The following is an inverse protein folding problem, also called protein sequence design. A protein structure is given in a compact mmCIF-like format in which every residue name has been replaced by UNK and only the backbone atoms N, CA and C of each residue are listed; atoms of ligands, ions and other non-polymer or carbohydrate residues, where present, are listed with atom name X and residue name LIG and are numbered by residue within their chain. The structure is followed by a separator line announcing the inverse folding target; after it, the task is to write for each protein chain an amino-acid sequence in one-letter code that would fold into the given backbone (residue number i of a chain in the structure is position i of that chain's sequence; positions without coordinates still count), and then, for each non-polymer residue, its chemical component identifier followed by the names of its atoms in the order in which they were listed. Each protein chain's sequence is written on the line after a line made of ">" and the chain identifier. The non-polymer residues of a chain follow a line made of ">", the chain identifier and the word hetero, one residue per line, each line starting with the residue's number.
data_IF_544916979216
#
_entry.id   IF_544916979216
#
_cell.length_a   1.000
_cell.length_b   1.000
_cell.length_c   1.000
_cell.angle_alpha   90.00
_cell.angle_beta   90.00
_cell.angle_gamma   90.00
#
_symmetry.space_group_name_H-M   'P 1'
#
loop_
_entity.id
_entity.type
_entity.pdbx_description
1 polymer ?
#
# COMPACT_ATOMS: atom_id res chain seq x y z
N UNK A 1 -12.69 10.27 -23.38
CA UNK A 1 -12.44 9.66 -24.68
C UNK A 1 -10.73 9.46 -24.43
N UNK A 2 -10.33 8.33 -24.17
CA UNK A 2 -9.03 7.66 -23.36
C UNK A 2 -7.87 7.72 -24.97
N UNK A 3 -7.24 9.46 -24.67
CA UNK A 3 -6.10 9.13 -25.76
C UNK A 3 -4.96 7.76 -25.34
N UNK A 4 -5.26 6.85 -25.84
CA UNK A 4 -4.13 5.26 -25.59
C UNK A 4 -3.16 6.43 -26.61
N UNK A 5 -2.12 7.07 -25.63
CA UNK A 5 -0.53 7.11 -26.47
C UNK A 5 -0.08 5.59 -26.78
N UNK A 6 -0.30 5.20 -27.81
CA UNK A 6 0.93 4.04 -28.14
C UNK A 6 2.43 4.31 -28.10
N UNK A 7 3.27 4.55 -26.39
CA UNK A 7 4.26 4.13 -26.91
C UNK A 7 5.09 3.23 -27.69
N UNK A 8 5.76 3.87 -28.40
CA UNK A 8 7.15 2.41 -29.17
C UNK A 8 7.29 1.42 -28.25
N UNK A 9 7.29 0.04 -28.22
CA UNK A 9 8.11 -0.52 -27.79
C UNK A 9 9.57 -0.47 -27.45
N UNK A 10 9.64 -0.59 -26.40
CA UNK A 10 11.16 -0.11 -25.78
C UNK A 10 12.05 -1.21 -26.51
N UNK A 11 13.30 -1.23 -26.65
CA UNK A 11 13.97 -2.18 -26.89
C UNK A 11 14.89 -3.10 -26.38
N UNK A 12 14.92 -4.60 -26.21
CA UNK A 12 14.66 -5.60 -24.84
C UNK A 12 16.18 -5.04 -24.58
N UNK A 13 17.31 -3.97 -24.98
CA UNK A 13 18.31 -3.23 -24.45
C UNK A 13 18.29 -1.94 -23.71
N UNK A 14 17.15 -1.26 -24.09
CA UNK A 14 16.88 0.11 -23.64
C UNK A 14 15.87 -0.58 -21.88
N UNK A 15 15.07 -1.67 -22.20
CA UNK A 15 15.05 -2.39 -20.69
C UNK A 15 14.99 -2.85 -19.58
N UNK A 16 16.59 -3.64 -20.16
CA UNK A 16 17.77 -4.00 -20.01
C UNK A 16 18.33 -3.23 -18.63
N UNK A 17 18.87 -1.86 -19.30
CA UNK A 17 19.63 -0.43 -18.71
C UNK A 17 18.35 -0.19 -17.57
N UNK A 18 17.39 0.00 -18.10
CA UNK A 18 16.59 0.51 -17.17
C UNK A 18 16.38 0.38 -15.46
N UNK A 19 16.40 -1.12 -16.04
CA UNK A 19 16.44 -2.26 -14.94
C UNK A 19 17.33 -2.01 -14.54
N UNK A 20 18.29 -2.22 -14.25
CA UNK A 20 19.82 -1.89 -13.92
C UNK A 20 19.87 -0.67 -12.99
N UNK A 21 19.74 0.37 -13.68
CA UNK A 21 19.34 1.75 -13.17
C UNK A 21 18.74 1.57 -12.28
N UNK A 22 17.41 0.77 -12.02
CA UNK A 22 15.91 0.54 -10.83
C UNK A 22 16.58 0.01 -10.12
N UNK A 23 17.48 -0.92 -10.28
CA UNK A 23 17.89 -1.88 -9.29
C UNK A 23 18.78 -1.43 -8.55
N UNK A 24 19.80 0.11 -8.88
CA UNK A 24 20.69 0.52 -8.26
C UNK A 24 19.51 1.06 -7.04
N UNK A 25 18.73 2.09 -7.96
CA UNK A 25 18.06 2.64 -6.77
C UNK A 25 17.45 2.23 -5.87
N UNK A 26 16.43 1.30 -6.24
CA UNK A 26 16.16 -0.39 -4.66
C UNK A 26 17.05 -0.71 -3.79
N UNK A 27 18.09 -0.75 -4.59
CA UNK A 27 19.24 -1.31 -3.59
C UNK A 27 19.52 -0.11 -2.43
N UNK A 28 20.04 1.41 -3.07
CA UNK A 28 20.39 2.63 -2.60
C UNK A 28 19.14 2.55 -1.36
N UNK A 29 17.99 2.15 -1.88
CA UNK A 29 16.72 2.95 -1.15
C UNK A 29 16.60 2.11 0.23
N UNK A 30 16.80 0.37 -0.19
CA UNK A 30 16.81 -0.26 0.63
C UNK A 30 17.95 0.12 2.46
N UNK A 31 19.23 0.38 1.84
CA UNK A 31 19.47 0.46 2.44
C UNK A 31 19.56 1.81 3.39
N UNK A 32 18.65 2.86 3.08
CA UNK A 32 18.36 4.00 3.35
C UNK A 32 17.43 3.89 4.44
N UNK A 33 16.48 3.13 3.73
CA UNK A 33 15.37 2.50 5.22
C UNK A 33 16.63 1.91 6.53
N UNK A 34 17.09 0.80 5.67
CA UNK A 34 17.55 -0.14 6.78
C UNK A 34 18.57 0.22 8.08
N UNK A 35 19.13 1.56 7.40
CA UNK A 35 19.75 2.25 8.65
C UNK A 35 18.72 2.60 9.95
N UNK A 36 17.35 3.01 9.49
CA UNK A 36 16.66 4.07 10.49
C UNK A 36 15.44 2.83 11.26
N UNK A 37 15.06 1.86 10.34
CA UNK A 37 14.17 0.10 10.31
C UNK A 37 14.95 -0.94 10.62
N UNK A 38 14.87 -1.09 11.91
CA UNK A 38 15.70 -2.38 12.22
C UNK A 38 14.12 -3.82 12.68
N UNK A 39 14.36 -4.78 11.72
CA UNK A 39 13.75 -6.22 12.46
C UNK A 39 12.44 -6.36 12.06
N UNK A 40 12.16 -5.07 11.19
CA UNK A 40 11.05 -5.44 10.04
C UNK A 40 11.03 -5.40 8.39
N UNK A 41 12.45 -6.22 7.91
CA UNK A 41 12.67 -6.12 7.10
C UNK A 41 11.32 -6.65 5.72
N UNK A 42 10.86 -7.74 6.32
CA UNK A 42 9.81 -8.35 5.83
C UNK A 42 8.32 -7.02 5.53
N UNK A 43 8.49 -6.11 6.37
CA UNK A 43 7.49 -4.64 6.20
C UNK A 43 7.90 -3.88 5.55
N UNK A 44 9.04 -3.70 5.61
CA UNK A 44 9.55 -3.01 4.43
C UNK A 44 9.85 -3.35 3.32
N UNK A 45 10.10 -4.56 3.19
CA UNK A 45 9.85 -5.24 1.51
C UNK A 45 8.61 -4.89 1.20
N UNK A 46 7.58 -5.42 1.80
CA UNK A 46 6.05 -5.77 1.60
C UNK A 46 5.86 -4.06 1.19
N UNK A 47 5.91 -3.19 1.70
CA UNK A 47 5.74 -1.52 2.08
C UNK A 47 6.34 -0.97 0.48
N UNK A 48 7.61 -1.29 0.25
CA UNK A 48 8.15 -1.20 -0.96
C UNK A 48 8.09 -1.46 -2.01
N UNK A 49 7.38 -3.37 -1.90
CA UNK A 49 6.49 -3.87 -3.16
C UNK A 49 4.81 -2.88 -3.38
N UNK A 50 4.77 -2.71 -2.58
CA UNK A 50 3.42 -1.71 -2.56
C UNK A 50 3.62 -0.80 -3.16
N UNK A 51 4.26 0.48 -3.00
CA UNK A 51 5.02 1.63 -3.34
C UNK A 51 5.45 1.48 -4.77
N UNK A 52 6.01 0.85 -5.25
CA UNK A 52 6.69 0.26 -6.14
C UNK A 52 6.11 0.05 -7.43
N UNK A 53 4.56 -1.11 -6.73
CA UNK A 53 3.40 -1.00 -7.62
C UNK A 53 1.99 -0.26 -7.91
N UNK A 54 3.32 1.03 -7.30
CA UNK A 54 1.97 2.26 -7.60
C UNK A 54 0.47 2.18 -7.07
N UNK A 55 0.65 1.36 -5.78
CA UNK A 55 -0.43 1.30 -4.87
C UNK A 55 -0.63 1.20 -3.26
N UNK A 56 -1.56 1.40 -2.53
CA UNK A 56 -1.61 2.06 -1.46
C UNK A 56 -2.02 0.50 -0.08
N UNK A 57 -1.47 0.97 0.67
CA UNK A 57 -1.22 -0.16 1.85
C UNK A 57 -1.68 0.15 3.01
N UNK A 58 -2.26 -0.63 3.70
CA UNK A 58 -2.94 -0.99 5.06
C UNK A 58 -1.82 -1.60 5.74
N UNK A 59 -1.57 -1.31 7.27
CA UNK A 59 -0.31 -1.39 7.93
C UNK A 59 -1.40 -1.61 9.71
N UNK A 60 -1.40 -3.15 9.42
CA UNK A 60 -1.65 -3.47 10.78
C UNK A 60 -1.18 -3.92 11.68
N UNK A 61 -1.28 -3.39 12.78
CA UNK A 61 -0.23 -3.67 14.36
C UNK A 61 -0.83 -2.65 15.53
N UNK A 62 0.07 -3.24 16.09
CA UNK A 62 -0.17 -2.41 17.69
C UNK A 62 0.22 -1.01 17.90
N UNK A 63 0.00 -0.20 19.09
CA UNK A 63 1.19 0.77 19.04
C UNK A 63 2.14 0.65 19.47
N UNK A 64 3.68 1.77 19.37
CA UNK A 64 4.76 1.27 19.25
C UNK A 64 5.49 0.76 18.24
N UNK A 65 4.56 0.13 17.28
CA UNK A 65 5.76 -0.99 15.77
C UNK A 65 6.33 -0.16 15.28
N UNK A 66 6.94 1.07 15.16
CA UNK A 66 7.19 2.31 15.09
C UNK A 66 6.98 2.23 13.30
N UNK A 67 5.39 2.33 13.12
CA UNK A 67 4.70 2.47 11.77
C UNK A 67 4.60 3.77 11.27
N UNK A 68 4.26 4.88 12.15
CA UNK A 68 4.78 6.22 11.97
C UNK A 68 6.28 6.43 11.37
N UNK A 69 7.33 5.93 11.91
CA UNK A 69 8.84 5.85 11.70
C UNK A 69 9.30 5.72 10.30
N UNK A 70 8.65 4.31 10.20
CA UNK A 70 8.83 3.51 8.88
C UNK A 70 8.06 5.03 7.60
N UNK A 71 6.79 5.66 7.45
CA UNK A 71 6.52 6.25 6.46
C UNK A 71 6.79 7.45 6.52
N UNK A 72 7.46 7.99 7.20
CA UNK A 72 8.41 9.22 7.68
C UNK A 72 9.57 8.58 6.91
N UNK A 73 10.41 7.63 7.61
CA UNK A 73 11.48 7.06 6.41
C UNK A 73 11.43 7.20 5.13
N UNK A 74 10.58 6.46 4.80
CA UNK A 74 10.35 6.05 3.32
C UNK A 74 10.17 7.33 2.66
N UNK A 75 9.15 8.53 3.37
CA UNK A 75 8.99 10.07 2.42
C UNK A 75 10.26 10.77 2.72
N UNK A 76 11.62 10.56 3.30
CA UNK A 76 12.58 11.23 3.68
C UNK A 76 12.96 10.63 1.64
N UNK A 77 13.97 9.10 2.27
CA UNK A 77 14.41 8.46 1.19
C UNK A 77 13.98 8.12 -0.39
N UNK A 78 12.34 8.29 -0.28
CA UNK A 78 11.90 8.76 -1.49
C UNK A 78 11.74 10.16 -2.30
N UNK A 79 12.20 11.14 -1.66
CA UNK A 79 12.13 12.13 -1.57
C UNK A 79 10.55 13.07 -1.94
N UNK A 80 9.50 11.98 -1.16
CA UNK A 80 8.17 12.29 -1.71
C UNK A 80 7.73 13.40 -0.43
N UNK A 81 6.69 14.22 -1.35
CA UNK A 81 6.15 15.02 -0.27
C UNK A 81 4.91 14.24 0.70
N UNK A 82 5.69 14.26 1.91
CA UNK A 82 4.87 13.86 2.97
C UNK A 82 3.87 13.99 4.18
N UNK A 83 2.53 13.86 3.91
CA UNK A 83 2.01 14.30 5.12
C UNK A 83 1.24 13.24 5.92
N UNK A 84 0.91 13.40 7.14
CA UNK A 84 0.61 12.95 8.25
C UNK A 84 -0.70 13.26 8.60
N UNK A 85 -2.02 12.39 8.52
CA UNK A 85 -3.04 12.74 9.19
C UNK A 85 -3.77 11.52 10.37
N UNK A 86 -4.26 12.27 11.29
CA UNK A 86 -3.99 11.28 12.83
C UNK A 86 -6.35 11.30 11.90
N UNK A 87 -6.29 10.26 12.04
CA UNK A 87 -8.53 10.00 11.98
C UNK A 87 -8.56 10.13 12.81
N UNK A 88 -9.42 10.86 13.23
CA UNK A 88 -10.38 10.79 14.94
C UNK A 88 -11.74 11.15 14.48
N UNK A 89 -12.94 10.74 15.34
CA UNK A 89 -14.05 10.91 15.69
C UNK A 89 -14.77 11.63 15.11
N UNK A 90 -14.20 12.84 14.95
CA UNK A 90 -14.80 14.26 14.73
C UNK A 90 -14.08 14.47 13.19
N UNK A 91 -13.40 13.95 12.58
CA UNK A 91 -12.44 14.50 11.47
C UNK A 91 -13.57 14.81 10.32
N UNK A 92 -13.42 15.53 9.74
CA UNK A 92 -14.28 15.52 8.48
C UNK A 92 -13.84 15.72 7.12
N UNK A 93 -14.52 15.25 5.92
CA UNK A 93 -13.82 15.10 4.86
C UNK A 93 -13.74 16.24 4.12
N UNK A 94 -13.68 17.46 4.52
CA UNK A 94 -13.14 18.68 4.40
C UNK A 94 -11.54 18.43 5.02
N UNK A 95 -11.30 18.08 5.76
CA UNK A 95 -10.31 18.48 6.68
C UNK A 95 -9.10 17.19 5.96
N UNK A 96 -9.71 16.50 5.15
CA UNK A 96 -8.81 15.37 4.16
C UNK A 96 -8.71 16.01 2.90
N UNK A 97 -9.80 16.48 2.40
CA UNK A 97 -9.67 17.21 0.89
C UNK A 97 -9.12 18.27 0.58
N UNK A 98 -9.85 19.14 1.68
CA UNK A 98 -9.43 20.58 1.43
C UNK A 98 -11.17 21.67 1.44
N UNK A 99 -10.59 22.62 1.57
CA UNK A 99 -11.95 23.54 1.72
C UNK A 99 -11.95 24.69 0.92
N UNK A 100 -13.13 25.64 0.38
CA UNK A 100 -13.18 26.48 0.16
C UNK A 100 -13.32 27.65 1.08
N UNK A 101 -12.18 28.49 1.22
CA UNK A 101 -12.49 29.93 2.77
C UNK A 101 -12.64 30.95 1.61
N UNK A 102 -13.58 31.73 1.97
CA UNK A 102 -14.06 33.26 1.29
C UNK A 102 -13.35 33.78 2.07
N UNK A 103 -12.27 34.79 1.16
CA UNK A 103 -11.17 35.39 1.44
C UNK A 103 -12.06 37.28 0.80
N UNK A 104 -11.70 38.32 2.10
CA UNK A 104 -11.89 39.78 1.18
C UNK A 104 -10.81 40.18 0.98
N UNK A 105 -10.75 40.40 -0.12
CA UNK A 105 -9.80 41.83 -0.53
C UNK A 105 -10.03 43.09 0.82
N UNK A 106 -8.86 43.89 -0.06
CA UNK A 106 -8.99 44.85 0.70
C UNK A 106 -9.63 46.66 -0.07
N UNK A 107 -9.95 45.49 -0.70
CA UNK A 107 -11.65 46.74 -1.78
C UNK A 107 -12.89 46.05 -1.38
N UNK A 108 -12.94 45.09 -0.47
CA UNK A 108 -14.06 44.66 -0.05
C UNK A 108 -14.80 43.07 -1.20
N UNK A 109 -14.23 43.24 -1.73
CA UNK A 109 -14.78 42.14 -3.35
C UNK A 109 -14.52 40.71 -2.55
N UNK A 110 -15.12 39.75 -2.60
CA UNK A 110 -15.50 38.31 -1.77
C UNK A 110 -14.95 37.73 -3.43
N UNK A 111 -13.78 36.88 -2.90
CA UNK A 111 -13.25 35.64 -3.57
C UNK A 111 -13.39 34.07 -2.99
N UNK A 112 -13.62 33.55 -3.79
CA UNK A 112 -13.32 31.75 -2.70
C UNK A 112 -11.86 31.46 -3.01
N UNK A 113 -11.23 31.05 -2.04
CA UNK A 113 -10.01 30.33 -2.17
C UNK A 113 -10.02 28.82 -1.79
N UNK A 114 -9.13 27.97 -2.75
CA UNK A 114 -9.56 26.66 -2.41
C UNK A 114 -7.70 26.44 -1.31
N UNK A 115 -8.31 25.63 0.04
CA UNK A 115 -6.49 25.11 0.41
C UNK A 115 -6.93 23.55 0.58
N UNK A 116 -5.65 23.60 0.04
CA UNK A 116 -5.79 22.06 -0.18
C UNK A 116 -5.06 21.28 1.20
N UNK A 117 -6.08 20.23 1.18
CA UNK A 117 -6.14 19.11 2.21
C UNK A 117 -5.05 18.37 2.37
N UNK A 118 -4.52 17.29 3.60
CA UNK A 118 -3.28 17.00 3.50
C UNK A 118 -3.28 16.24 2.23
N UNK A 119 -4.57 15.47 1.51
CA UNK A 119 -4.70 14.37 0.42
C UNK A 119 -3.33 15.14 -0.53
N UNK A 120 -3.21 16.42 -0.80
CA UNK A 120 -2.40 16.71 -1.76
C UNK A 120 -0.90 17.13 -0.99
N UNK A 121 -0.25 15.63 -1.29
CA UNK A 121 1.21 15.24 -0.84
C UNK A 121 0.88 14.06 -1.81
N UNK A 122 2.45 13.58 -1.93
CA UNK A 122 3.23 12.03 -2.83
C UNK A 122 2.77 11.44 -1.69
N UNK A 123 3.32 11.48 -0.52
CA UNK A 123 2.95 10.43 0.39
C UNK A 123 2.21 10.53 1.72
N UNK A 124 1.08 10.52 1.96
CA UNK A 124 0.15 10.09 2.85
C UNK A 124 -0.49 8.82 3.95
N UNK A 125 -0.06 9.64 5.41
CA UNK A 125 -0.10 8.70 6.56
C UNK A 125 -1.27 8.78 6.49
N UNK A 126 -2.18 7.89 6.98
CA UNK A 126 -3.43 7.77 7.50
C UNK A 126 -3.46 6.64 8.68
N UNK A 127 -2.74 7.66 9.82
CA UNK A 127 -3.02 6.89 10.99
C UNK A 127 -4.70 6.66 11.45
N UNK A 128 -4.85 5.59 11.51
CA UNK A 128 -5.79 5.41 12.92
C UNK A 128 -7.19 5.00 11.99
N UNK A 129 -7.32 4.81 10.50
CA UNK A 129 -8.10 5.05 9.67
C UNK A 129 -9.60 4.18 10.25
N UNK A 130 -9.65 3.38 10.88
CA UNK A 130 -10.94 2.96 11.41
C UNK A 130 -11.20 4.29 12.74
N UNK A 131 -10.94 5.05 12.83
CA UNK A 131 -11.46 6.11 14.18
C UNK A 131 -12.19 6.87 13.65
N UNK A 132 -11.95 7.20 12.31
CA UNK A 132 -13.42 8.59 11.38
C UNK A 132 -14.24 7.58 11.02
N UNK A 133 -15.83 8.86 10.74
CA UNK A 133 -16.94 8.27 10.58
C UNK A 133 -16.99 7.31 8.54
N UNK A 134 -17.68 6.78 8.64
CA UNK A 134 -17.67 6.01 7.39
C UNK A 134 -18.02 6.76 6.10
N UNK A 135 -18.15 8.24 6.26
CA UNK A 135 -18.47 9.29 5.29
C UNK A 135 -16.48 10.28 4.91
N UNK A 136 -16.00 9.98 6.06
CA UNK A 136 -15.02 10.61 6.05
C UNK A 136 -13.77 9.26 5.49
N UNK A 137 -13.85 8.16 6.00
CA UNK A 137 -13.06 7.32 5.14
C UNK A 137 -13.65 7.28 4.03
N UNK A 138 -14.69 7.09 3.69
CA UNK A 138 -14.95 7.22 1.80
C UNK A 138 -14.73 8.23 1.32
N UNK A 139 -14.21 9.50 1.48
CA UNK A 139 -13.63 10.83 1.25
C UNK A 139 -11.98 10.56 0.35
N UNK A 140 -11.34 9.89 1.65
CA UNK A 140 -9.72 9.30 1.42
C UNK A 140 -9.96 8.11 0.57
N UNK A 141 -10.68 7.02 0.65
CA UNK A 141 -10.55 6.34 -0.60
C UNK A 141 -11.30 6.46 -1.73
N UNK A 142 -12.19 7.60 -2.15
CA UNK A 142 -12.42 8.37 -3.03
C UNK A 142 -10.92 8.46 -4.17
N UNK A 143 -10.22 9.97 -3.05
CA UNK A 143 -9.13 10.00 -3.77
C UNK A 143 -7.91 9.20 -4.22
N UNK A 144 -7.75 8.21 -3.06
CA UNK A 144 -6.88 6.94 -3.23
C UNK A 144 -7.51 6.63 -4.65
N UNK A 145 -8.76 6.52 -4.97
CA UNK A 145 -9.24 5.54 -6.71
C UNK A 145 -9.05 6.90 -7.75
N UNK A 146 -9.53 7.81 -7.77
CA UNK A 146 -9.54 8.84 -8.94
C UNK A 146 -8.16 9.33 -9.03
N UNK A 147 -7.67 9.57 -7.98
CA UNK A 147 -6.16 10.43 -8.11
C UNK A 147 -6.57 11.79 -8.43
N UNK A 148 -8.05 12.71 -7.93
CA UNK A 148 -8.19 13.79 -8.02
C UNK A 148 -9.30 13.93 -7.12
N UNK A 149 -9.48 14.96 -6.37
CA UNK A 149 -10.86 15.30 -5.83
C UNK A 149 -11.46 16.62 -6.45
N UNK A 150 -12.95 16.43 -5.92
CA UNK A 150 -13.83 17.43 -6.48
C UNK A 150 -14.40 18.85 -5.28
N UNK A 151 -14.45 19.72 -5.48
CA UNK A 151 -14.63 20.13 -3.91
C UNK A 151 -15.35 21.54 -4.37
N UNK A 152 -16.43 21.82 -4.26
CA UNK A 152 -17.26 23.24 -4.68
C UNK A 152 -17.81 22.92 -6.36
N UNK A 153 -17.57 21.76 -6.97
CA UNK A 153 -17.99 21.82 -8.22
C UNK A 153 -16.78 21.14 -9.07
N UNK A 154 -15.55 22.00 -8.47
CA UNK A 154 -14.17 21.95 -9.34
C UNK A 154 -13.24 21.03 -9.14
N UNK A 155 -12.45 20.38 -9.78
CA UNK A 155 -11.51 19.10 -9.98
C UNK A 155 -10.27 19.94 -9.69
N UNK A 156 -9.79 19.33 -8.61
CA UNK A 156 -8.13 19.13 -8.12
C UNK A 156 -7.26 18.00 -8.69
N UNK A 157 -6.02 17.77 -9.47
CA UNK A 157 -5.39 16.81 -9.40
C UNK A 157 -4.67 16.83 -7.96
N UNK A 158 -4.23 15.02 -7.98
CA UNK A 158 -3.59 14.92 -6.97
C UNK A 158 -2.02 14.83 -7.35
N UNK A 159 -1.11 15.36 -6.51
CA UNK A 159 0.36 15.11 -7.25
C UNK A 159 0.76 13.63 -7.02
N UNK A 160 1.43 13.41 -8.09
CA UNK A 160 1.82 12.20 -8.88
C UNK A 160 3.51 11.69 -8.54
N UNK A 161 3.77 11.01 -8.38
CA UNK A 161 3.19 9.47 -7.75
C UNK A 161 1.90 10.16 -6.49
N UNK A 162 0.83 9.29 -5.89
CA UNK A 162 0.32 9.43 -4.71
C UNK A 162 -0.03 7.92 -4.45
N UNK A 163 0.34 8.11 -3.29
CA UNK A 163 0.60 6.75 -2.49
C UNK A 163 -0.21 7.46 -0.80
N UNK A 164 -1.36 6.14 -0.38
CA UNK A 164 -1.41 6.06 0.96
C UNK A 164 -1.14 5.22 1.72
N UNK A 165 -0.39 5.02 2.84
CA UNK A 165 -0.47 4.11 3.94
C UNK A 165 -1.38 4.57 5.20
N UNK A 166 -2.34 3.69 4.91
CA UNK A 166 -2.87 3.75 6.18
C UNK A 166 -2.40 2.77 7.24
N UNK A 167 -3.09 2.99 8.36
CA UNK A 167 -2.61 2.12 10.35
C UNK A 167 -4.11 1.94 10.49
N UNK A 168 -4.12 0.57 10.87
CA UNK A 168 -5.17 0.40 11.96
C UNK A 168 -4.54 -0.60 13.24
N UNK A 169 -5.46 -0.32 14.49
CA UNK A 169 -4.96 -0.72 15.92
C UNK A 169 -6.02 -1.93 15.55
N UNK A 170 -5.19 -3.25 16.00
CA UNK A 170 -6.08 -3.93 16.02
C UNK A 170 -7.50 -4.59 17.24
N UNK A 171 -6.53 -4.16 17.87
CA UNK A 171 -7.06 -4.26 19.21
C UNK A 171 -7.92 -2.91 20.03
N UNK A 172 -8.38 -2.16 19.67
CA UNK A 172 -8.98 -0.59 19.77
C UNK A 172 -10.54 -0.99 18.97
N UNK A 173 -11.49 -1.18 20.26
CA UNK A 173 -12.67 -1.58 19.99
C UNK A 173 -13.80 -0.79 20.28
N UNK A 174 -13.33 0.55 21.36
CA UNK A 174 -13.86 1.42 21.38
C UNK A 174 -14.32 2.59 20.66
N UNK A 175 -14.86 2.97 19.79
CA UNK A 175 -15.20 4.16 18.91
C UNK A 175 -14.76 4.15 17.69
N UNK A 176 -14.68 2.61 17.13
CA UNK A 176 -14.54 2.50 15.71
C UNK A 176 -15.05 2.10 15.02
N UNK A 177 -14.90 2.55 13.77
CA UNK A 177 -15.88 2.18 12.27
C UNK A 177 -14.60 1.06 11.49
N UNK A 178 -15.08 -0.35 11.30
CA UNK A 178 -14.42 -1.36 10.68
C UNK A 178 -14.85 -0.65 9.19
N UNK A 179 -13.65 -0.50 8.46
CA UNK A 179 -13.76 -0.32 6.79
C UNK A 179 -14.86 -1.72 5.99
N UNK A 180 -15.71 -1.56 5.19
CA UNK A 180 -16.46 -2.09 4.86
C UNK A 180 -15.80 -3.20 3.78
N UNK A 181 -15.58 -4.52 3.36
CA UNK A 181 -15.03 -5.04 2.46
C UNK A 181 -14.62 -4.87 1.23
N UNK A 182 -15.72 -3.88 0.39
CA UNK A 182 -15.24 -2.99 -0.38
C UNK A 182 -14.56 -1.77 -0.28
N UNK A 183 -14.17 -1.28 0.97
CA UNK A 183 -13.02 -0.36 1.06
C UNK A 183 -11.91 -0.79 1.13
N UNK A 184 -11.60 -2.00 1.78
CA UNK A 184 -10.54 -2.70 2.26
C UNK A 184 -10.02 -3.35 0.90
N UNK A 185 -10.81 -3.64 -0.05
CA UNK A 185 -10.20 -4.14 -1.78
C UNK A 185 -9.38 -2.94 -2.13
N UNK A 186 -9.82 -1.58 -2.37
CA UNK A 186 -8.76 -0.71 -2.28
C UNK A 186 -7.77 -0.36 -1.83
N UNK A 187 -7.35 -1.08 -1.29
CA UNK A 187 -5.84 -1.44 -0.70
C UNK A 187 -4.63 -2.49 -1.45
N UNK A 188 -3.61 -2.05 -2.10
CA UNK A 188 -3.18 -3.49 -3.15
C UNK A 188 -3.22 -4.26 -1.48
N UNK A 189 -2.16 -4.03 -0.75
CA UNK A 189 -1.95 -5.16 0.41
C UNK A 189 -2.39 -4.64 1.80
N UNK A 190 -2.57 -5.79 2.61
CA UNK A 190 -2.63 -5.43 3.89
C UNK A 190 -1.41 -6.07 4.45
N UNK A 191 -0.52 -5.62 5.42
CA UNK A 191 0.78 -5.67 6.16
C UNK A 191 0.65 -5.48 6.99
N UNK A 192 0.56 -7.11 7.79
CA UNK A 192 0.34 -7.50 9.26
C UNK A 192 1.88 -7.15 10.01
N UNK A 193 2.30 -6.15 11.06
CA UNK A 193 3.47 -6.02 11.63
C UNK A 193 3.59 -6.22 12.99
N UNK A 194 4.19 -7.82 13.43
CA UNK A 194 3.90 -8.15 14.68
C UNK A 194 5.41 -7.76 15.80
N UNK A 195 5.48 -8.08 16.76
CA UNK A 195 6.58 -7.73 17.85
C UNK A 195 7.84 -8.18 16.69
N UNK A 196 8.92 -7.24 16.78
CA UNK A 196 10.24 -7.92 16.80
C UNK A 196 10.89 -8.55 17.02
N UNK A 197 11.63 -9.23 16.60
CA UNK A 197 12.03 -10.65 17.43
C UNK A 197 13.20 -10.44 18.52
N UNK A 198 13.59 -11.11 19.33
CA UNK A 198 15.19 -10.22 20.54
C UNK A 198 15.79 -9.84 20.04
N UNK A 199 16.44 -10.22 19.14
CA UNK A 199 17.62 -9.61 18.22
C UNK A 199 17.63 -8.16 18.05
N UNK A 200 16.39 -8.50 17.53
CA UNK A 200 16.01 -7.02 16.24
C UNK A 200 15.50 -6.18 17.82
N UNK A 201 14.54 -6.51 18.66
CA UNK A 201 14.40 -5.24 19.61
C UNK A 201 15.86 -4.92 20.99
N UNK A 202 16.66 -6.06 20.57
CA UNK A 202 18.17 -5.41 21.40
C UNK A 202 18.19 -4.11 20.38
N UNK A 203 18.75 -4.67 19.26
CA UNK A 203 19.22 -3.32 18.22
C UNK A 203 18.59 -2.13 18.23
N UNK A 204 16.75 -2.11 18.55
CA UNK A 204 16.51 -1.26 18.46
C UNK A 204 16.63 -0.35 20.00
N UNK A 205 16.56 -0.67 21.33
CA UNK A 205 16.89 -0.45 22.16
C UNK A 205 18.26 0.11 22.45
N UNK A 206 19.28 -0.13 21.58
CA UNK A 206 20.64 0.33 22.00
C UNK A 206 20.46 1.48 20.81
N UNK A 207 19.82 1.60 19.29
CA UNK A 207 20.61 2.38 18.28
C UNK A 207 19.28 4.28 18.96
N UNK A 208 17.94 3.45 19.22
CA UNK A 208 16.89 4.67 19.82
C UNK A 208 16.67 5.24 20.98
N UNK A 209 17.87 4.88 21.91
CA UNK A 209 18.39 4.96 23.45
C UNK A 209 19.68 5.63 23.85
N UNK A 210 20.35 5.45 22.49
CA UNK A 210 21.96 6.08 22.00
C UNK A 210 21.64 7.80 22.08
N UNK A 211 22.82 8.61 21.85
CA UNK A 211 23.02 10.23 21.75
C UNK A 211 22.89 10.71 20.45
N UNK A 212 22.82 9.71 19.52
CA UNK A 212 22.91 9.74 17.75
C UNK A 212 21.88 8.86 17.55
N UNK A 213 20.71 9.87 16.87
CA UNK A 213 19.95 9.11 16.23
C UNK A 213 20.02 9.10 14.76
N UNK A 214 20.35 7.92 14.23
CA UNK A 214 20.42 7.69 12.53
C UNK A 214 19.27 8.32 12.20
N UNK A 215 19.32 9.66 11.42
CA UNK A 215 18.60 10.00 10.34
C UNK A 215 18.53 9.73 8.60
N UNK A 216 17.04 9.58 8.55
CA UNK A 216 16.93 9.43 7.23
C UNK A 216 17.19 10.19 6.51
N UNK A 217 18.22 9.76 4.67
CA UNK A 217 18.61 11.10 4.31
C UNK A 217 18.04 10.67 3.12
N UNK A 218 18.11 11.67 1.85
CA UNK A 218 16.87 11.30 0.73
C UNK A 218 17.94 10.52 -0.39
N UNK A 219 17.77 9.60 -0.93
CA UNK A 219 18.46 8.41 -1.83
C UNK A 219 17.58 9.03 -3.46
N UNK A 220 16.29 9.41 -3.63
CA UNK A 220 16.03 9.27 -5.08
C UNK A 220 14.65 10.33 -4.80
N UNK A 221 14.49 10.90 -5.89
CA UNK A 221 13.51 11.87 -6.41
C UNK A 221 12.05 10.89 -6.49
N UNK A 222 10.93 11.87 -6.86
CA UNK A 222 9.68 11.39 -6.87
C UNK A 222 9.16 10.99 -8.56
N UNK A 223 10.35 11.51 -9.52
CA UNK A 223 10.23 11.79 -11.05
C UNK A 223 10.27 10.12 -10.84
N UNK A 224 11.73 9.73 -10.21
CA UNK A 224 12.66 8.48 -10.33
C UNK A 224 11.87 7.22 -9.74
N UNK A 225 11.05 7.42 -8.73
CA UNK A 225 9.46 6.60 -8.56
C UNK A 225 8.99 6.16 -9.41
N UNK A 226 8.23 6.98 -10.24
CA UNK A 226 7.38 6.62 -11.30
C UNK A 226 7.70 6.02 -12.39
N UNK A 227 8.97 6.13 -12.62
CA UNK A 227 9.76 5.68 -14.19
C UNK A 227 9.79 4.38 -13.59
N UNK A 228 10.21 4.24 -12.39
CA UNK A 228 10.16 2.33 -11.81
C UNK A 228 8.88 1.88 -12.04
N UNK A 229 8.17 2.74 -11.68
CA UNK A 229 6.95 2.34 -11.85
C UNK A 229 6.24 1.28 -12.85
N UNK A 230 6.64 2.88 -13.96
CA UNK A 230 6.18 2.61 -15.19
C UNK A 230 7.03 1.52 -16.23
N UNK A 231 7.86 0.98 -15.78
CA UNK A 231 9.17 0.08 -15.86
C UNK A 231 8.29 -1.17 -15.33
N UNK A 232 7.88 -1.13 -13.71
CA UNK A 232 7.21 -2.51 -13.14
C UNK A 232 5.70 -3.23 -14.17
N UNK A 233 5.48 -2.02 -14.71
CA UNK A 233 4.40 -2.44 -15.91
C UNK A 233 4.52 -2.87 -17.06
N UNK A 234 5.55 -2.67 -17.13
CA UNK A 234 6.37 -2.58 -18.91
C UNK A 234 7.05 -4.48 -18.69
N UNK A 235 7.62 -4.79 -17.25
CA UNK A 235 7.97 -5.60 -17.36
C UNK A 235 7.18 -7.36 -17.55
N UNK A 236 8.27 -8.49 -18.42
CA UNK A 236 7.78 -9.22 -18.78
C UNK A 236 7.25 -10.35 -17.50
N UNK A 237 6.17 -11.28 -18.00
CA UNK A 237 5.61 -12.14 -16.76
C UNK A 237 5.54 -13.69 -17.94
N UNK A 238 6.20 -14.62 -17.21
CA UNK A 238 5.92 -15.45 -17.99
C UNK A 238 4.39 -16.45 -17.44
N UNK A 239 4.08 -17.38 -18.67
CA UNK A 239 2.81 -17.95 -18.76
C UNK A 239 2.44 -18.31 -17.02
N UNK A 240 2.96 -19.72 -17.24
CA UNK A 240 3.44 -19.97 -15.44
C UNK A 240 2.91 -19.28 -13.80
N UNK A 241 3.40 -18.13 -14.17
CA UNK A 241 3.16 -16.62 -13.44
C UNK A 241 1.76 -16.29 -13.22
N UNK A 242 1.50 -16.36 -14.69
CA UNK A 242 0.18 -15.73 -14.92
C UNK A 242 -1.42 -16.76 -14.01
N UNK A 243 -0.75 -18.50 -14.91
CA UNK A 243 -1.72 -19.91 -14.27
C UNK A 243 -1.34 -19.93 -12.57
N UNK A 244 -0.46 -19.46 -12.07
CA UNK A 244 -0.38 -19.82 -11.11
C UNK A 244 -1.33 -18.47 -9.84
N UNK A 245 -1.31 -17.57 -10.74
CA UNK A 245 -2.09 -15.92 -10.05
C UNK A 245 -3.67 -16.51 -10.20
N UNK A 246 -4.05 -17.09 -11.37
CA UNK A 246 -5.21 -17.42 -11.44
C UNK A 246 -5.90 -18.51 -10.61
N UNK A 247 -4.96 -19.89 -10.87
CA UNK A 247 -5.30 -20.96 -10.10
C UNK A 247 -5.05 -20.60 -8.28
N UNK A 248 -3.94 -19.62 -7.82
CA UNK A 248 -4.53 -19.35 -6.43
C UNK A 248 -6.09 -18.37 -6.33
N UNK A 249 -6.41 -17.49 -7.02
CA UNK A 249 -7.58 -16.53 -6.70
C UNK A 249 -8.51 -17.22 -6.92
N UNK A 250 -9.05 -17.99 -7.66
CA UNK A 250 -9.80 -19.05 -8.17
C UNK A 250 -10.41 -20.02 -6.73
N UNK A 251 -9.23 -20.37 -6.64
CA UNK A 251 -8.81 -21.71 -5.16
C UNK A 251 -9.64 -20.93 -3.83
N UNK A 252 -9.43 -19.58 -3.97
CA UNK A 252 -9.86 -19.05 -2.86
C UNK A 252 -11.11 -17.94 -3.13
N UNK A 253 -12.18 -18.54 -4.24
CA UNK A 253 -13.35 -18.42 -4.36
C UNK A 253 -14.22 -19.54 -3.73
N UNK A 254 -15.14 -19.20 -2.90
CA UNK A 254 -16.40 -20.45 -2.70
C UNK A 254 -17.32 -20.49 -3.88
N UNK A 255 -17.49 -22.16 -4.00
CA UNK A 255 -18.18 -22.54 -5.24
C UNK A 255 -17.28 -22.94 -6.24
N UNK A 256 -16.17 -22.61 -6.23
CA UNK A 256 -14.91 -22.68 -7.73
C UNK A 256 -14.34 -23.92 -7.74
N UNK A 257 -14.43 -25.26 -6.89
CA UNK A 257 -13.78 -26.39 -7.05
C UNK A 257 -12.79 -26.63 -6.04
N UNK A 258 -12.91 -25.94 -4.54
CA UNK A 258 -11.43 -26.05 -3.91
C UNK A 258 -12.44 -26.19 -2.55
N UNK A 259 -13.04 -27.92 -2.11
CA UNK A 259 -13.50 -28.53 -0.82
C UNK A 259 -12.93 -27.08 0.68
N UNK A 260 -11.85 -27.14 0.51
CA UNK A 260 -11.40 -26.43 1.59
C UNK A 260 -12.03 -24.54 2.04
N UNK A 261 -11.71 -24.23 0.97
CA UNK A 261 -12.23 -23.09 0.34
C UNK A 261 -13.74 -23.16 0.48
N UNK A 262 -14.55 -24.03 0.47
CA UNK A 262 -16.22 -24.04 0.29
C UNK A 262 -16.70 -24.48 1.45
N UNK A 263 -15.95 -25.07 2.45
CA UNK A 263 -15.93 -24.95 3.54
C UNK A 263 -16.03 -24.17 4.01
N UNK A 264 -14.83 -23.43 4.75
CA UNK A 264 -14.39 -22.58 5.38
C UNK A 264 -14.54 -21.04 4.98
N UNK A 265 -14.43 -20.28 3.47
CA UNK A 265 -14.61 -18.73 3.35
C UNK A 265 -16.18 -18.56 2.50
N UNK A 266 -16.84 -17.55 3.47
CA UNK A 266 -17.92 -17.11 3.15
C UNK A 266 -18.21 -16.16 2.17
N UNK A 267 -17.00 -15.63 1.86
CA UNK A 267 -16.82 -14.77 0.52
C UNK A 267 -14.91 -14.79 0.08
N UNK A 268 -14.98 -14.57 -1.15
CA UNK A 268 -13.42 -14.82 -1.83
C UNK A 268 -13.18 -13.53 -3.02
N UNK A 269 -12.38 -13.54 -2.74
CA UNK A 269 -11.07 -12.58 -3.45
C UNK A 269 -11.70 -12.03 -5.37
N UNK A 270 -12.18 -11.02 -5.29
CA UNK A 270 -12.12 -10.73 -7.04
C UNK A 270 -11.19 -10.23 -7.80
N UNK A 271 -11.29 -9.71 -9.11
CA UNK A 271 -10.45 -9.66 -10.27
C UNK A 271 -8.93 -8.80 -9.88
N UNK A 272 -9.53 -7.82 -8.87
CA UNK A 272 -8.84 -6.57 -8.41
C UNK A 272 -7.43 -7.95 -7.49
N UNK A 273 -7.74 -8.76 -6.87
CA UNK A 273 -6.48 -9.39 -6.34
C UNK A 273 -5.88 -9.57 -7.14
N UNK A 274 -6.42 -10.43 -8.59
CA UNK A 274 -4.97 -11.01 -9.73
C UNK A 274 -4.84 -10.03 -9.96
N UNK A 275 -5.20 -8.64 -10.19
CA UNK A 275 -4.25 -7.71 -10.77
C UNK A 275 -3.04 -7.15 -9.85
N UNK A 276 -3.72 -7.38 -8.26
CA UNK A 276 -3.01 -6.55 -7.39
C UNK A 276 -1.66 -7.86 -7.11
N UNK A 277 -1.89 -8.82 -7.19
CA UNK A 277 -0.61 -10.13 -7.02
C UNK A 277 0.18 -9.60 -8.67
N UNK A 278 -0.38 -9.40 -9.72
CA UNK A 278 0.87 -9.31 -11.08
C UNK A 278 1.56 -8.24 -11.32
N UNK A 279 1.00 -6.82 -10.39
CA UNK A 279 1.95 -5.73 -9.91
C UNK A 279 2.80 -6.19 -9.13
N UNK A 280 2.39 -6.44 -7.96
CA UNK A 280 3.06 -6.93 -7.02
C UNK A 280 4.35 -8.33 -6.86
N UNK A 281 3.78 -8.75 -7.67
CA UNK A 281 4.80 -10.03 -8.60
C UNK A 281 5.98 -9.78 -9.06
N UNK A 282 5.75 -8.29 -10.01
CA UNK A 282 6.72 -7.79 -11.20
C UNK A 282 7.37 -6.49 -9.88
N UNK A 283 7.14 -6.21 -8.98
CA UNK A 283 7.42 -4.97 -8.08
C UNK A 283 8.45 -6.39 -7.27
N UNK A 284 8.43 -7.26 -7.27
CA UNK A 284 8.84 -7.92 -5.92
C UNK A 284 9.95 -8.17 -6.69
N UNK A 285 10.04 -8.86 -8.29
CA UNK A 285 10.99 -9.36 -8.72
C UNK A 285 12.07 -8.48 -9.12
N UNK A 286 11.59 -7.35 -9.36
CA UNK A 286 12.43 -5.92 -9.76
C UNK A 286 12.97 -5.85 -8.40
N UNK A 287 12.52 -5.67 -7.43
CA UNK A 287 12.70 -5.64 -5.48
C UNK A 287 14.49 -6.82 -5.74
N UNK A 288 13.99 -7.97 -5.80
CA UNK A 288 15.39 -9.04 -5.72
C UNK A 288 16.27 -8.99 -6.86
N UNK A 289 16.36 -8.31 -8.16
CA UNK A 289 16.97 -8.08 -8.91
C UNK A 289 16.62 -8.66 -10.34
N UNK A 290 15.61 -9.40 -10.38
CA UNK A 290 15.11 -9.82 -11.33
C UNK A 290 14.27 -9.02 -12.53
N UNK A 291 14.31 -9.68 -13.68
CA UNK A 291 13.46 -8.87 -14.43
C UNK A 291 12.22 -9.57 -15.05
N UNK A 292 11.50 -10.88 -14.68
CA UNK A 292 10.77 -12.00 -14.32
C UNK A 292 10.36 -11.92 -13.09
N UNK A 293 8.89 -12.16 -12.83
CA UNK A 293 8.36 -12.87 -11.37
C UNK A 293 8.47 -13.77 -11.75
N UNK A 294 8.53 -15.05 -10.89
CA UNK A 294 8.41 -16.45 -10.83
C UNK A 294 7.36 -16.82 -9.37
N UNK A 295 6.47 -17.91 -9.71
CA UNK A 295 5.81 -18.80 -8.92
C UNK A 295 5.95 -18.21 -7.26
N UNK A 296 7.02 -18.38 -6.75
CA UNK A 296 7.21 -17.96 -5.24
C UNK A 296 7.18 -16.62 -5.08
N UNK A 297 7.23 -15.79 -6.25
CA UNK A 297 6.71 -13.99 -5.92
C UNK A 297 4.79 -14.51 -5.50
N UNK A 298 4.31 -15.23 -6.12
CA UNK A 298 3.25 -15.62 -5.99
C UNK A 298 2.61 -15.92 -4.47
N UNK A 299 3.40 -16.93 -4.09
CA UNK A 299 3.23 -17.83 -3.22
C UNK A 299 3.54 -16.13 -1.59
N UNK A 300 4.46 -15.87 -2.01
CA UNK A 300 5.48 -14.66 -0.81
C UNK A 300 4.16 -13.92 -0.95
N UNK A 301 3.20 -13.19 -1.78
CA UNK A 301 2.62 -11.70 -1.97
C UNK A 301 0.91 -12.63 -1.81
N UNK A 302 0.92 -13.76 -1.37
CA UNK A 302 -0.70 -14.23 -1.70
C UNK A 302 -0.98 -14.01 -0.24
N UNK A 303 -0.61 -14.14 0.93
CA UNK A 303 -0.97 -13.84 2.37
C UNK A 303 -1.35 -12.25 2.17
N UNK A 304 -0.55 -11.11 1.96
CA UNK A 304 -0.90 -9.33 2.29
C UNK A 304 -1.70 -9.11 1.17
N UNK A 305 -1.56 -10.14 -0.08
CA UNK A 305 -2.69 -9.37 -1.44
C UNK A 305 -4.06 -10.01 -0.68
N UNK A 306 -4.48 -11.06 -0.14
CA UNK A 306 -5.57 -11.88 0.09
C UNK A 306 -6.48 -12.04 0.91
N UNK A 307 -5.67 -11.78 2.33
CA UNK A 307 -6.06 -11.89 3.42
C UNK A 307 -6.91 -10.70 3.69
N UNK A 308 -7.59 -9.48 3.12
CA UNK A 308 -8.58 -8.56 3.38
C UNK A 308 -9.47 -8.23 2.27
N UNK A 309 -8.81 -9.39 1.18
CA UNK A 309 -10.18 -9.94 0.35
C UNK A 309 -11.12 -11.44 0.62
N UNK A 310 -11.12 -11.70 1.75
CA UNK A 310 -11.55 -12.39 2.33
C UNK A 310 -12.44 -12.53 3.41
N UNK A 311 -13.50 -13.38 3.69
CA UNK A 311 -13.88 -13.58 4.94
C UNK A 311 -14.31 -15.30 5.29
N UNK A 312 -13.99 -15.59 6.11
CA UNK A 312 -14.36 -16.76 6.97
C UNK A 312 -15.66 -17.14 7.08
N UNK A 313 -16.23 -18.25 7.05
CA UNK A 313 -17.71 -18.39 7.47
C UNK A 313 -17.84 -18.53 9.05
N UNK A 314 -18.95 -18.42 9.66
CA UNK A 314 -19.15 -18.45 11.41
C UNK A 314 -18.74 -19.74 12.09
N UNK A 315 -18.91 -20.83 10.77
CA UNK A 315 -18.45 -22.16 11.42
C UNK A 315 -16.77 -22.34 11.57
N UNK A 316 -15.89 -21.68 10.39
CA UNK A 316 -14.66 -21.74 10.67
C UNK A 316 -14.46 -20.48 11.46
N UNK A 317 -14.55 -19.42 11.48
CA UNK A 317 -14.02 -18.74 12.64
C UNK A 317 -14.10 -19.62 14.00
N UNK A 318 -14.88 -20.31 15.00
CA UNK A 318 -15.43 -20.80 15.62
C UNK A 318 -14.80 -22.08 15.87
N UNK A 319 -13.93 -23.26 14.96
CA UNK A 319 -12.83 -23.94 14.90
C UNK A 319 -11.90 -23.27 15.23
N UNK A 320 -11.33 -21.84 15.25
CA UNK A 320 -10.09 -20.83 15.42
C UNK A 320 -9.37 -20.91 13.92
N UNK A 321 -10.47 -21.55 12.68
CA UNK A 321 -9.42 -21.05 11.93
C UNK A 321 -8.88 -19.75 11.53
N UNK A 322 -8.20 -19.19 10.59
CA UNK A 322 -7.82 -17.84 10.60
C UNK A 322 -7.64 -17.81 9.10
N UNK A 323 -8.00 -16.74 8.13
CA UNK A 323 -8.03 -16.57 6.75
C UNK A 323 -6.71 -16.80 6.54
N UNK A 324 -5.42 -16.45 6.91
CA UNK A 324 -4.40 -16.54 6.64
C UNK A 324 -3.92 -18.56 6.42
N UNK A 325 -4.43 -19.00 7.35
CA UNK A 325 -4.51 -20.59 7.72
C UNK A 325 -5.03 -21.16 6.10
N UNK A 326 -5.88 -20.68 5.55
CA UNK A 326 -6.61 -20.85 4.35
C UNK A 326 -5.71 -20.64 2.78
N UNK A 327 -5.25 -19.05 3.24
CA UNK A 327 -4.10 -18.61 2.20
C UNK A 327 -2.95 -19.44 2.20
N UNK A 328 -2.37 -19.86 3.10
CA UNK A 328 -1.08 -20.29 3.23
C UNK A 328 -1.03 -21.75 2.76
N UNK A 329 -2.15 -22.52 3.14
CA UNK A 329 -3.07 -23.85 2.73
C UNK A 329 -2.76 -23.54 1.15
N UNK A 330 -3.60 -22.58 0.21
CA UNK A 330 -3.50 -21.94 -1.08
C UNK A 330 -2.14 -22.32 -2.19
N UNK A 331 -1.82 -20.78 -1.58
CA UNK A 331 -0.38 -20.82 -1.85
C UNK A 331 0.51 -22.02 -1.83
N UNK A 332 0.38 -22.88 -0.59
CA UNK A 332 1.28 -24.49 -0.85
C UNK A 332 0.84 -24.85 -2.53
N UNK A 333 -0.40 -25.22 -2.67
CA UNK A 333 -1.03 -26.08 -3.38
C UNK A 333 -1.21 -25.21 -5.02
N UNK A 334 -0.31 -24.17 -5.10
CA UNK A 334 0.23 -23.49 -6.67
C UNK A 334 1.54 -24.10 -7.00
#
# INVERSE_FOLDING_TARGET
>A
MSVMVKESPISEKDMVAQAESALADISRIREGVGRVIFGQESVVERTLVALLAGGHALLVGVPGLAKTKLVETLGIVLGLDARRIQFTPDLMPSDILGSEVMEQDEAGKRSFRFIPGPVFAQLLMADEINRASPRTQSALLQAMQEYHVTVAGDRYDLPAPFHVLATQNPLEQEGTYPLPEAQLDRFLMQIDILYPELEAERRILLETTGVEEAKAVNVTLPERLRDIQTLIRRMPVPESVVEAILKLVRAARPGQGNADTDKHVAWGPGPRASQALMLCTRARALYDGRLAPSVDDVRALAEPVLQHRMALTFAARAEGTTVRDVVAKLAKAI
#
